data_IF_453601426254
#
_entry.id   IF_453601426254
#
_cell.length_a   1.000
_cell.length_b   1.000
_cell.length_c   1.000
_cell.angle_alpha   90.00
_cell.angle_beta   90.00
_cell.angle_gamma   90.00
#
_symmetry.space_group_name_H-M   'P 1'
#
loop_
_entity.id
_entity.type
_entity.pdbx_description
1 polymer ?
#
# COMPACT_ATOMS: atom_id res chain seq x y z
N UNK A 1 -23.87 1.78 24.95
CA UNK A 1 -22.71 1.30 24.70
C UNK A 1 -22.13 1.76 23.46
N UNK A 2 -20.95 2.50 22.92
CA UNK A 2 -20.31 2.75 22.03
C UNK A 2 -19.73 1.46 21.33
N UNK A 3 -20.07 1.19 20.08
CA UNK A 3 -19.71 -0.04 19.68
C UNK A 3 -18.05 0.05 19.12
N UNK A 4 -17.37 -0.21 19.49
CA UNK A 4 -15.75 -0.45 19.37
C UNK A 4 -15.40 -1.90 18.07
N UNK A 5 -15.09 -0.83 16.96
CA UNK A 5 -14.76 -1.49 15.82
C UNK A 5 -13.47 -1.31 15.20
N UNK A 6 -12.59 -0.45 15.41
CA UNK A 6 -11.04 -0.60 15.36
C UNK A 6 -10.66 -0.70 16.58
N UNK A 7 -9.69 -2.02 16.70
CA UNK A 7 -9.15 -2.24 18.12
C UNK A 7 -7.91 -3.26 17.42
N UNK A 8 -6.89 -3.03 16.91
CA UNK A 8 -5.56 -3.55 16.56
C UNK A 8 -3.92 -3.22 16.66
N UNK A 9 -3.89 -4.10 18.09
CA UNK A 9 -2.49 -3.59 18.84
C UNK A 9 -1.31 -4.64 18.32
N UNK A 10 -1.56 -5.83 17.65
CA UNK A 10 -0.81 -6.87 17.24
C UNK A 10 -0.83 -7.73 15.68
N UNK A 11 -0.10 -8.06 15.70
CA UNK A 11 -0.37 -9.60 14.53
C UNK A 11 -1.01 -10.38 14.81
N UNK A 12 -0.52 -10.91 16.06
CA UNK A 12 -1.35 -12.33 16.13
C UNK A 12 -2.35 -12.26 17.16
N UNK A 13 -3.13 -11.63 17.87
CA UNK A 13 -4.08 -11.68 18.28
C UNK A 13 -5.14 -12.41 17.27
N UNK A 14 -6.44 -12.91 18.14
CA UNK A 14 -7.26 -13.15 17.40
C UNK A 14 -8.19 -12.37 16.18
N UNK A 15 -8.15 -12.85 15.10
CA UNK A 15 -8.50 -11.98 14.15
C UNK A 15 -10.88 -11.69 14.37
N UNK A 16 -10.84 -10.61 14.26
CA UNK A 16 -12.32 -10.38 14.55
C UNK A 16 -13.03 -10.14 13.85
N UNK A 17 -12.17 -8.97 12.48
CA UNK A 17 -13.09 -7.59 11.51
C UNK A 17 -11.56 -7.76 10.63
N UNK A 18 -11.76 -7.87 9.19
CA UNK A 18 -10.76 -7.64 8.19
C UNK A 18 -11.41 -6.53 6.85
N UNK A 19 -10.59 -5.73 6.74
CA UNK A 19 -10.78 -5.34 4.96
C UNK A 19 -10.23 -6.46 4.25
N UNK A 20 -11.19 -7.26 3.38
CA UNK A 20 -10.31 -7.54 2.42
C UNK A 20 -10.41 -7.14 1.01
N UNK A 21 -9.07 -7.10 0.13
CA UNK A 21 -9.43 -6.40 -1.32
C UNK A 21 -10.36 -7.01 -2.29
N UNK A 22 -10.61 -6.41 -3.30
CA UNK A 22 -11.34 -6.54 -4.72
C UNK A 22 -10.37 -6.29 -5.99
N UNK A 23 -10.07 -7.31 -6.54
CA UNK A 23 -9.73 -7.54 -8.14
C UNK A 23 -10.25 -6.33 -9.10
N UNK A 24 -11.30 -5.97 -9.16
CA UNK A 24 -12.18 -5.70 -9.88
C UNK A 24 -11.47 -4.26 -10.10
N UNK A 25 -11.40 -4.05 -11.89
CA UNK A 25 -10.58 -3.04 -12.15
C UNK A 25 -9.42 -3.03 -12.44
N UNK A 26 -8.75 -3.56 -11.59
CA UNK A 26 -7.18 -3.55 -11.51
C UNK A 26 -6.13 -3.52 -12.88
N UNK A 27 -5.33 -2.86 -12.54
CA UNK A 27 -4.80 -2.32 -14.17
C UNK A 27 -3.17 -3.18 -13.88
N UNK A 28 -2.88 -3.26 -14.82
CA UNK A 28 -1.11 -3.10 -14.67
C UNK A 28 -0.84 -1.36 -14.67
N UNK A 29 -0.07 -1.19 -14.06
CA UNK A 29 0.45 0.34 -13.72
C UNK A 29 1.19 0.79 -14.92
N UNK A 30 1.05 2.15 -15.47
CA UNK A 30 1.99 2.49 -16.13
C UNK A 30 3.24 2.59 -15.48
N UNK A 31 4.41 2.35 -16.36
CA UNK A 31 5.54 2.95 -15.99
C UNK A 31 5.92 4.29 -15.33
N UNK A 32 6.48 4.17 -14.27
CA UNK A 32 7.24 5.10 -13.07
C UNK A 32 8.61 4.68 -12.96
N UNK A 33 9.29 5.69 -11.87
CA UNK A 33 10.29 5.32 -11.24
C UNK A 33 10.46 4.21 -10.16
N UNK A 34 9.74 3.80 -9.39
CA UNK A 34 9.46 3.36 -8.05
C UNK A 34 8.86 1.60 -9.16
N UNK A 35 8.28 1.74 -9.93
CA UNK A 35 7.55 0.45 -10.65
C UNK A 35 8.77 0.41 -11.68
N UNK A 36 9.52 0.62 -11.81
CA UNK A 36 10.40 0.64 -13.28
C UNK A 36 11.90 -0.34 -12.47
N UNK A 37 11.97 -0.01 -11.12
CA UNK A 37 13.12 -1.12 -10.24
C UNK A 37 12.79 -1.83 -10.20
N UNK A 38 11.54 -2.26 -9.98
CA UNK A 38 11.16 -3.82 -10.01
C UNK A 38 10.90 -4.23 -10.99
N UNK A 39 10.93 -3.99 -12.41
CA UNK A 39 10.59 -4.33 -13.34
C UNK A 39 11.46 -4.94 -14.15
N UNK A 40 12.01 -6.22 -14.45
CA UNK A 40 13.57 -6.49 -15.21
C UNK A 40 13.61 -6.18 -16.78
N UNK A 41 14.71 -5.69 -17.39
CA UNK A 41 14.55 -4.97 -18.42
C UNK A 41 14.11 -6.09 -19.48
N UNK A 42 14.31 -7.14 -19.21
CA UNK A 42 13.81 -8.74 -20.26
C UNK A 42 13.23 -9.05 -20.00
N UNK A 43 11.91 -8.38 -19.03
CA UNK A 43 10.40 -8.81 -19.17
C UNK A 43 9.73 -8.14 -19.91
N UNK A 44 8.44 -8.84 -20.63
CA UNK A 44 7.98 -9.07 -21.35
C UNK A 44 6.95 -8.32 -21.11
N UNK A 45 6.75 -7.74 -19.66
CA UNK A 45 5.45 -7.11 -19.19
C UNK A 45 6.09 -5.29 -19.31
N UNK A 46 7.58 -5.41 -19.23
CA UNK A 46 8.33 -3.53 -19.19
C UNK A 46 7.24 -2.96 -20.54
N UNK A 47 7.22 -2.01 -19.71
CA UNK A 47 6.59 -0.86 -20.57
C UNK A 47 4.81 -0.82 -20.59
N UNK A 48 4.09 -2.59 -20.73
CA UNK A 48 2.91 -2.61 -20.74
C UNK A 48 1.86 -2.51 -19.73
N UNK A 49 0.56 -1.21 -19.68
CA UNK A 49 0.15 -0.98 -19.27
C UNK A 49 -1.43 -0.96 -19.07
N UNK A 50 -2.25 -0.48 -18.42
CA UNK A 50 -3.32 -0.70 -18.61
C UNK A 50 -4.81 -1.64 -18.35
N UNK A 51 -5.63 -2.18 -17.98
CA UNK A 51 -7.02 -2.82 -17.64
C UNK A 51 -6.43 -4.65 -17.40
N UNK A 52 -5.97 -4.97 -16.80
CA UNK A 52 -5.49 -6.92 -16.61
C UNK A 52 -6.90 -7.58 -17.31
N UNK A 53 -7.00 -8.44 -18.03
CA UNK A 53 -8.11 -9.17 -18.35
C UNK A 53 -8.94 -9.97 -17.67
N UNK A 54 -10.43 -9.55 -17.89
CA UNK A 54 -11.22 -10.10 -16.85
C UNK A 54 -11.17 -11.31 -16.52
N UNK A 55 -10.60 -12.27 -17.24
CA UNK A 55 -10.13 -13.83 -16.91
C UNK A 55 -9.14 -13.80 -15.79
N UNK A 56 -8.28 -13.21 -15.67
CA UNK A 56 -7.50 -12.60 -14.99
C UNK A 56 -8.02 -11.96 -13.22
N UNK A 57 -8.93 -11.12 -13.85
CA UNK A 57 -9.97 -10.72 -12.76
C UNK A 57 -10.61 -11.67 -11.95
N UNK A 58 -11.49 -12.15 -12.75
CA UNK A 58 -12.23 -13.19 -12.19
C UNK A 58 -11.51 -14.37 -11.53
N UNK A 59 -10.90 -14.38 -12.09
CA UNK A 59 -10.04 -15.87 -11.48
C UNK A 59 -9.29 -14.80 -9.89
N UNK A 60 -8.91 -13.96 -9.77
CA UNK A 60 -8.10 -13.20 -8.53
C UNK A 60 -9.67 -13.15 -7.79
N UNK A 61 -10.91 -12.38 -8.41
CA UNK A 61 -11.78 -12.40 -7.01
C UNK A 61 -12.59 -13.63 -6.72
N UNK A 62 -12.54 -14.61 -7.44
CA UNK A 62 -13.17 -16.12 -6.86
C UNK A 62 -12.01 -16.97 -5.91
N UNK A 63 -10.57 -16.45 -5.80
CA UNK A 63 -9.68 -17.14 -4.85
C UNK A 63 -9.67 -16.33 -3.59
N UNK A 64 -10.20 -14.79 -4.19
CA UNK A 64 -10.59 -13.95 -2.98
C UNK A 64 -11.85 -14.40 -2.30
N UNK A 65 -12.95 -14.76 -2.95
CA UNK A 65 -14.40 -14.79 -2.05
C UNK A 65 -14.27 -16.13 -1.99
N UNK A 66 -13.62 -17.21 -1.92
CA UNK A 66 -12.99 -18.66 -1.08
C UNK A 66 -12.67 -18.08 0.27
N UNK A 67 -11.73 -17.32 0.13
CA UNK A 67 -10.53 -16.85 1.62
C UNK A 67 -11.80 -16.16 2.42
N UNK A 68 -12.73 -14.95 1.50
CA UNK A 68 -13.86 -14.54 2.45
C UNK A 68 -14.36 -15.47 3.14
N UNK A 69 -14.98 -16.51 2.39
CA UNK A 69 -16.03 -17.96 3.08
C UNK A 69 -14.92 -18.65 4.06
N UNK A 70 -13.98 -18.66 4.34
CA UNK A 70 -13.03 -19.29 4.77
C UNK A 70 -12.91 -18.02 6.15
N UNK A 71 -12.64 -17.07 6.16
CA UNK A 71 -12.93 -16.22 7.46
C UNK A 71 -14.31 -16.02 8.01
N UNK A 72 -15.23 -15.95 6.98
CA UNK A 72 -16.48 -15.91 7.64
C UNK A 72 -17.06 -17.27 8.31
N UNK A 73 -17.10 -18.67 7.93
CA UNK A 73 -16.90 -19.12 8.96
C UNK A 73 -15.93 -19.96 9.76
N UNK A 74 -15.01 -19.04 10.34
CA UNK A 74 -14.22 -18.68 11.14
C UNK A 74 -14.78 -17.56 12.55
N UNK A 75 -15.84 -16.76 12.42
CA UNK A 75 -16.55 -16.36 12.58
C UNK A 75 -16.09 -14.97 12.75
N UNK A 76 -15.00 -14.64 11.97
CA UNK A 76 -14.31 -13.44 11.34
C UNK A 76 -15.70 -12.37 10.20
N UNK A 77 -15.57 -10.77 10.59
CA UNK A 77 -16.95 -10.51 10.10
C UNK A 77 -15.63 -9.76 8.49
N UNK A 78 -15.77 -9.90 7.33
CA UNK A 78 -15.31 -9.19 6.19
C UNK A 78 -15.96 -8.07 5.89
N UNK A 79 -15.03 -7.41 5.70
CA UNK A 79 -15.88 -6.20 4.77
C UNK A 79 -14.67 -5.77 3.43
N UNK A 80 -15.51 -5.46 2.39
CA UNK A 80 -14.87 -5.36 0.78
C UNK A 80 -14.55 -4.00 0.73
N UNK A 81 -13.85 -3.36 0.04
CA UNK A 81 -13.42 -2.03 -0.81
C UNK A 81 -14.58 -1.49 -1.32
N UNK A 82 -14.74 -0.60 -2.08
CA UNK A 82 -16.09 -0.31 -2.81
C UNK A 82 -14.88 0.16 -4.37
N UNK A 83 -14.23 -0.74 -5.07
CA UNK A 83 -13.52 -0.31 -6.27
C UNK A 83 -13.91 1.19 -7.01
N UNK A 84 -12.84 1.68 -7.46
CA UNK A 84 -12.93 3.11 -7.75
C UNK A 84 -12.57 2.67 -9.37
N UNK A 85 -12.84 3.22 -10.37
CA UNK A 85 -12.11 3.17 -11.72
C UNK A 85 -10.83 3.27 -12.06
N UNK A 86 -9.94 2.51 -11.81
CA UNK A 86 -8.34 2.13 -12.03
C UNK A 86 -7.86 2.31 -13.10
N UNK A 87 -8.54 1.99 -14.40
CA UNK A 87 -8.30 2.74 -16.03
C UNK A 87 -8.42 4.18 -16.35
N UNK A 88 -8.11 5.01 -15.65
CA UNK A 88 -8.21 6.63 -15.72
C UNK A 88 -6.49 7.27 -15.37
N UNK A 89 -6.48 8.18 -16.43
CA UNK A 89 -5.00 9.06 -16.24
C UNK A 89 -5.75 9.98 -14.72
N UNK A 90 -4.50 9.84 -14.44
CA UNK A 90 -4.37 10.69 -12.98
C UNK A 90 -3.05 11.46 -12.73
N UNK A 91 -3.53 13.14 -12.30
CA UNK A 91 -2.34 14.04 -12.12
C UNK A 91 -2.38 14.19 -10.82
N UNK A 92 -0.98 14.92 -10.42
CA UNK A 92 -1.08 16.33 -9.63
C UNK A 92 -0.59 17.00 -10.46
N UNK A 93 0.10 18.91 -9.58
CA UNK A 93 0.86 19.27 -9.87
C UNK A 93 3.01 18.83 -10.37
N UNK A 94 2.74 17.44 -10.06
CA UNK A 94 4.37 17.32 -10.01
C UNK A 94 4.62 16.16 -11.30
N UNK A 95 3.49 15.40 -11.30
CA UNK A 95 3.26 14.17 -11.43
C UNK A 95 1.98 13.67 -12.53
N UNK A 96 2.28 12.64 -13.97
CA UNK A 96 1.18 12.30 -14.35
C UNK A 96 1.33 10.80 -14.29
N UNK A 97 0.06 10.01 -14.31
CA UNK A 97 0.04 8.66 -14.48
C UNK A 97 -1.05 8.27 -15.58
N UNK A 98 -0.54 7.01 -16.20
CA UNK A 98 -1.88 6.63 -17.54
C UNK A 98 -2.71 5.91 -16.91
N UNK A 99 -2.47 5.30 -15.60
CA UNK A 99 -3.42 4.44 -15.11
C UNK A 99 -3.39 4.60 -13.71
N UNK A 100 -4.20 3.81 -12.75
CA UNK A 100 -4.07 3.70 -11.31
C UNK A 100 -3.71 1.86 -11.36
N UNK A 101 -3.50 1.22 -9.89
CA UNK A 101 -3.12 -0.07 -9.76
C UNK A 101 -4.70 -0.81 -9.52
N UNK A 102 -5.27 -0.86 -8.35
CA UNK A 102 -5.96 -1.59 -8.15
C UNK A 102 -6.62 -1.12 -6.39
N UNK A 103 -7.46 -1.94 -5.81
CA UNK A 103 -7.39 -2.09 -4.41
C UNK A 103 -7.95 -3.71 -3.54
N UNK A 104 -7.01 -4.20 -4.52
CA UNK A 104 -6.65 -5.71 -3.77
C UNK A 104 -5.52 -5.57 -2.13
N UNK A 105 -4.62 -4.93 -2.09
CA UNK A 105 -3.78 -4.98 -1.12
C UNK A 105 -3.91 -4.13 0.35
N UNK A 106 -4.98 -4.14 0.67
CA UNK A 106 -5.77 -2.80 2.02
C UNK A 106 -4.58 -2.93 2.80
N UNK A 107 -3.95 -3.71 2.81
CA UNK A 107 -2.79 -3.29 3.93
C UNK A 107 -1.66 -2.24 3.96
N UNK A 108 -1.57 -2.25 2.44
CA UNK A 108 -0.58 -1.68 1.86
C UNK A 108 -0.46 -0.22 2.17
N UNK A 109 -2.25 -0.23 1.84
CA UNK A 109 -2.99 1.44 2.16
C UNK A 109 -3.17 1.91 3.54
N UNK A 110 -3.75 1.03 4.41
CA UNK A 110 -4.55 1.33 5.42
C UNK A 110 -3.37 0.70 6.39
N UNK A 111 -2.66 1.02 7.73
CA UNK A 111 -2.29 1.33 8.92
C UNK A 111 -3.19 0.98 9.77
N UNK A 112 -3.82 0.29 10.90
CA UNK A 112 -4.59 0.39 12.04
C UNK A 112 -3.53 -0.21 12.59
N UNK A 113 -3.39 0.64 14.02
CA UNK A 113 -2.63 0.89 14.91
C UNK A 113 -3.93 1.34 15.83
N UNK A 114 -4.15 0.17 17.23
CA UNK A 114 -4.90 0.20 18.10
C UNK A 114 -6.35 0.78 17.82
N UNK A 115 -7.16 1.70 18.18
CA UNK A 115 -8.51 2.44 17.38
C UNK A 115 -8.01 3.34 16.46
N UNK A 116 -6.70 3.75 15.86
CA UNK A 116 -6.91 4.57 14.71
C UNK A 116 -6.34 3.85 13.45
N UNK A 117 -6.79 4.51 12.18
CA UNK A 117 -6.46 4.22 11.06
C UNK A 117 -6.22 5.17 10.28
N UNK A 118 -4.50 5.04 9.71
CA UNK A 118 -3.99 5.70 8.99
C UNK A 118 -3.74 5.73 7.05
N UNK A 119 -3.98 6.65 6.59
CA UNK A 119 -3.88 6.55 5.29
C UNK A 119 -2.35 6.48 4.80
N UNK A 120 -1.37 5.59 4.32
CA UNK A 120 -0.37 5.69 4.17
C UNK A 120 0.41 6.63 2.78
N UNK A 121 1.55 7.18 3.39
CA UNK A 121 1.81 7.43 1.79
C UNK A 121 1.95 7.21 0.53
N UNK A 122 2.53 6.03 0.21
CA UNK A 122 2.23 5.55 -0.95
C UNK A 122 3.70 5.60 -1.67
N UNK A 123 4.13 5.10 -2.09
CA UNK A 123 5.47 5.41 -2.98
C UNK A 123 5.76 5.51 -4.05
N UNK A 124 4.48 4.80 -4.68
CA UNK A 124 3.85 4.74 -5.92
C UNK A 124 3.26 5.58 -6.71
N UNK A 125 3.21 6.12 -7.55
CA UNK A 125 2.30 7.51 -8.48
C UNK A 125 0.91 6.89 -8.93
N UNK A 126 1.46 5.45 -9.02
CA UNK A 126 0.04 4.30 -9.71
C UNK A 126 -0.79 4.24 -8.36
N UNK A 127 -0.44 4.23 -7.29
CA UNK A 127 -0.79 4.22 -5.87
C UNK A 127 -1.41 5.38 -4.70
N UNK A 128 -0.96 6.55 -5.55
CA UNK A 128 -1.32 7.72 -4.21
C UNK A 128 -2.85 7.80 -4.06
N UNK A 129 -3.63 7.61 -4.89
CA UNK A 129 -5.19 7.37 -4.93
C UNK A 129 -5.97 6.45 -4.66
N UNK A 130 -5.26 4.85 -3.96
CA UNK A 130 -5.98 3.77 -3.92
C UNK A 130 -6.63 4.40 -2.41
N UNK A 131 -6.00 4.83 -1.55
CA UNK A 131 -7.05 5.13 -0.40
C UNK A 131 -8.41 5.66 -0.43
N UNK A 132 -9.14 5.78 -1.74
CA UNK A 132 -10.70 6.17 -2.25
C UNK A 132 -11.34 5.39 -2.49
N UNK A 133 -10.81 3.75 -2.44
CA UNK A 133 -11.29 2.57 -2.29
C UNK A 133 -11.90 2.27 -0.65
N UNK A 134 -11.09 2.61 -0.23
CA UNK A 134 -11.46 2.39 1.19
C UNK A 134 -12.21 3.73 2.16
N UNK A 135 -12.46 4.98 1.42
CA UNK A 135 -13.05 5.93 2.28
C UNK A 135 -14.32 5.46 2.84
N UNK A 136 -14.99 5.18 2.21
CA UNK A 136 -16.74 4.91 2.21
C UNK A 136 -16.25 4.35 3.70
N UNK A 137 -15.72 2.64 3.45
CA UNK A 137 -15.61 2.06 4.80
C UNK A 137 -15.44 2.52 5.94
N UNK A 138 -13.81 3.26 5.73
CA UNK A 138 -13.86 4.03 6.94
C UNK A 138 -14.52 4.91 7.00
N UNK A 139 -15.07 6.05 6.61
CA UNK A 139 -16.41 6.62 6.86
C UNK A 139 -17.33 5.95 7.80
N UNK A 140 -18.40 4.93 7.38
CA UNK A 140 -18.89 4.14 8.13
C UNK A 140 -18.85 3.54 9.13
N UNK A 141 -17.22 3.34 9.62
CA UNK A 141 -16.51 2.47 10.40
C UNK A 141 -16.46 3.93 11.91
N UNK A 142 -16.01 4.89 11.31
CA UNK A 142 -15.94 6.70 11.92
C UNK A 142 -17.23 6.80 12.49
N UNK A 143 -18.35 6.82 11.48
CA UNK A 143 -19.84 7.07 12.20
C UNK A 143 -20.26 6.28 13.25
N UNK A 144 -19.80 4.27 13.16
CA UNK A 144 -20.29 4.03 14.11
C UNK A 144 -19.71 3.42 15.35
N UNK A 145 -18.39 3.94 15.50
CA UNK A 145 -16.97 3.90 16.40
C UNK A 145 -16.77 5.17 17.54
N UNK A 146 -17.56 5.65 18.08
CA UNK A 146 -16.93 6.83 18.03
C UNK A 146 -15.72 7.31 19.42
N UNK A 147 -14.76 6.29 19.33
CA UNK A 147 -13.84 6.14 19.62
C UNK A 147 -12.30 5.85 19.13
N UNK A 148 -13.36 5.51 17.60
CA UNK A 148 -12.32 5.63 16.18
C UNK A 148 -11.26 6.97 16.06
N UNK A 149 -10.56 6.70 15.70
CA UNK A 149 -9.68 8.13 14.78
C UNK A 149 -9.38 7.74 13.12
N UNK A 150 -9.30 8.92 12.53
CA UNK A 150 -9.09 8.52 10.89
C UNK A 150 -8.10 9.39 11.01
N UNK A 151 -7.06 9.23 10.13
CA UNK A 151 -5.78 10.52 9.79
C UNK A 151 -5.22 9.84 8.08
N UNK A 152 -4.65 10.74 8.44
CA UNK A 152 -4.22 10.58 6.65
C UNK A 152 -2.56 11.61 6.81
N UNK A 153 -1.74 10.26 6.75
CA UNK A 153 -0.20 10.52 6.79
C UNK A 153 -0.13 11.97 5.41
N UNK A 154 0.86 12.72 5.63
CA UNK A 154 1.18 13.70 4.83
C UNK A 154 1.06 13.10 3.20
N UNK A 155 0.87 13.85 2.55
CA UNK A 155 1.14 12.93 0.93
C UNK A 155 2.05 13.65 0.24
N UNK A 156 2.76 12.70 -0.14
CA UNK A 156 4.12 13.55 -0.65
C UNK A 156 3.95 13.76 -2.22
N UNK A 157 4.83 14.48 -2.74
CA UNK A 157 4.43 15.37 -4.10
C UNK A 157 5.41 13.81 -4.85
N UNK A 158 5.80 13.19 -4.56
CA UNK A 158 7.08 11.91 -5.37
C UNK A 158 6.84 12.58 -6.78
N UNK A 159 8.23 13.53 -6.70
CA UNK A 159 8.56 14.49 -7.75
C UNK A 159 9.67 13.62 -8.31
N UNK A 160 10.01 14.07 -9.35
CA UNK A 160 11.43 13.02 -10.25
C UNK A 160 12.79 13.13 -8.55
N UNK A 161 12.90 13.86 -8.17
CA UNK A 161 13.64 13.89 -7.11
C UNK A 161 13.64 13.05 -5.55
N UNK A 162 12.34 12.15 -5.71
CA UNK A 162 12.34 11.19 -4.81
C UNK A 162 12.70 9.85 -4.94
N UNK A 163 13.32 9.99 -6.35
CA UNK A 163 13.70 9.11 -6.99
C UNK A 163 14.98 8.92 -7.40
N UNK A 164 15.78 8.01 -7.19
CA UNK A 164 17.22 7.77 -7.68
C UNK A 164 17.30 7.64 -9.08
N UNK A 165 17.81 8.47 -9.87
CA UNK A 165 17.83 8.04 -11.20
C UNK A 165 18.99 6.82 -11.83
N UNK A 166 20.16 6.77 -11.25
CA UNK A 166 21.20 5.81 -11.32
C UNK A 166 20.73 4.60 -11.06
N UNK A 167 19.75 4.39 -9.87
CA UNK A 167 19.00 3.04 -9.42
C UNK A 167 18.17 2.26 -11.11
N UNK A 168 17.82 2.99 -11.72
CA UNK A 168 16.97 2.40 -12.78
C UNK A 168 17.63 2.60 -14.47
N UNK A 169 18.75 2.77 -14.10
CA UNK A 169 19.60 2.53 -15.33
C UNK A 169 20.01 1.33 -15.92
N UNK A 170 20.17 -0.23 -14.61
CA UNK A 170 20.66 -1.37 -14.52
C UNK A 170 19.57 -2.09 -14.60
N UNK A 171 19.54 -3.26 -15.23
CA UNK A 171 19.03 -4.28 -15.28
C UNK A 171 19.14 -5.04 -13.87
N UNK A 172 18.10 -5.06 -12.99
CA UNK A 172 18.40 -5.80 -11.51
C UNK A 172 18.62 -6.79 -11.21
N UNK A 173 19.34 -8.07 -11.49
CA UNK A 173 19.17 -9.42 -10.88
C UNK A 173 18.79 -8.96 -9.62
N UNK A 174 18.30 -10.44 -8.93
CA UNK A 174 17.97 -10.83 -7.70
C UNK A 174 19.05 -10.44 -6.56
N UNK A 175 20.39 -11.04 -7.32
CA UNK A 175 21.73 -10.52 -6.30
C UNK A 175 21.88 -9.13 -5.93
N UNK A 176 22.16 -8.66 -6.97
CA UNK A 176 22.29 -7.29 -7.07
C UNK A 176 21.28 -6.48 -5.54
N UNK A 177 20.25 -7.12 -6.09
CA UNK A 177 18.86 -6.23 -4.70
C UNK A 177 18.92 -6.50 -3.71
N UNK A 178 19.98 -7.50 -3.73
CA UNK A 178 20.37 -8.15 -2.06
C UNK A 178 21.28 -7.32 -1.57
N UNK A 179 22.19 -6.98 -2.39
CA UNK A 179 23.55 -6.39 -2.47
C UNK A 179 23.23 -4.87 -1.89
N UNK A 180 22.23 -4.16 -2.85
CA UNK A 180 21.64 -2.84 -2.57
C UNK A 180 21.01 -2.69 -1.39
N UNK A 181 20.02 -3.81 -0.73
CA UNK A 181 19.22 -3.44 0.56
C UNK A 181 20.18 -3.65 1.17
N UNK A 182 21.39 -4.28 1.44
CA UNK A 182 22.41 -4.65 2.49
C UNK A 182 23.15 -3.15 2.74
N UNK A 183 23.47 -2.17 1.50
CA UNK A 183 24.56 -1.28 1.62
C UNK A 183 23.26 -0.26 1.64
N UNK A 184 21.77 -0.36 2.07
CA UNK A 184 21.03 0.55 2.28
C UNK A 184 20.84 1.62 1.03
N UNK A 185 21.22 1.23 0.22
CA UNK A 185 21.00 1.50 -1.47
C UNK A 185 18.96 1.29 -1.83
N UNK A 186 18.45 2.52 -2.18
CA UNK A 186 17.02 2.11 -2.19
C UNK A 186 16.60 2.97 -3.38
N UNK A 187 15.26 2.58 -4.10
CA UNK A 187 15.23 3.54 -5.42
C UNK A 187 14.87 5.05 -4.72
N UNK A 188 14.13 5.01 -3.55
CA UNK A 188 13.63 6.33 -3.30
C UNK A 188 14.89 6.99 -2.20
N UNK A 189 14.85 8.11 -2.56
CA UNK A 189 15.78 9.23 -2.04
C UNK A 189 15.22 8.98 -0.64
N UNK A 190 16.04 10.43 -0.01
CA UNK A 190 15.38 10.86 1.67
C UNK A 190 14.52 12.16 1.67
N UNK A 191 14.19 12.46 0.27
CA UNK A 191 13.44 13.62 0.32
C UNK A 191 12.32 13.95 1.01
N UNK A 192 11.33 13.08 0.58
CA UNK A 192 9.73 13.20 1.48
C UNK A 192 9.38 11.45 2.56
N UNK A 193 8.64 11.62 3.49
CA UNK A 193 8.51 10.47 4.10
C UNK A 193 7.58 10.03 3.00
N UNK A 194 8.06 8.16 2.61
CA UNK A 194 7.15 7.15 2.12
C UNK A 194 7.32 6.28 2.93
N UNK A 195 6.25 5.57 2.47
CA UNK A 195 5.88 4.20 2.89
C UNK A 195 5.23 3.87 2.44
N UNK A 196 4.44 2.50 2.64
CA UNK A 196 3.46 1.64 2.31
C UNK A 196 3.08 1.18 3.72
N UNK A 197 1.78 1.10 3.87
CA UNK A 197 1.46 0.76 5.70
C UNK A 197 2.23 -0.87 6.01
N UNK A 198 2.40 -1.56 5.01
CA UNK A 198 2.59 -3.12 4.94
C UNK A 198 4.26 -3.14 5.66
N UNK A 199 5.12 -1.87 5.51
CA UNK A 199 6.17 -1.75 5.87
C UNK A 199 6.05 -1.36 7.58
N UNK A 200 4.83 -1.81 8.13
CA UNK A 200 4.70 -1.28 9.39
C UNK A 200 4.18 -2.32 10.12
N UNK A 201 4.90 -2.80 11.29
CA UNK A 201 4.26 -3.82 12.38
C UNK A 201 4.26 -3.45 13.60
N UNK A 202 2.76 -4.07 13.89
CA UNK A 202 2.57 -3.70 15.42
C UNK A 202 2.46 -4.73 16.55
N UNK A 203 3.47 -4.22 17.42
CA UNK A 203 3.79 -4.61 18.48
C UNK A 203 3.40 -4.19 20.05
N UNK A 204 1.97 -4.46 20.53
CA UNK A 204 1.17 -3.02 20.88
C UNK A 204 1.47 -1.74 21.17
N UNK A 205 2.17 -0.83 22.00
CA UNK A 205 2.14 0.69 21.71
C UNK A 205 3.50 0.53 20.85
N UNK A 206 4.57 -0.49 20.17
CA UNK A 206 5.33 -0.05 19.49
C UNK A 206 5.46 -0.39 18.19
N UNK A 207 5.80 -0.01 17.24
CA UNK A 207 5.75 0.06 15.89
C UNK A 207 7.45 -0.80 15.70
N UNK A 208 6.83 -1.84 14.67
CA UNK A 208 8.24 -2.45 13.81
C UNK A 208 8.17 -2.09 12.27
N UNK A 209 9.11 -1.00 11.79
CA UNK A 209 9.23 -0.59 10.44
C UNK A 209 10.51 -1.26 10.11
N UNK A 210 9.68 -1.73 9.03
CA UNK A 210 11.18 -2.59 7.66
C UNK A 210 11.45 -1.29 6.56
N UNK A 211 12.93 -0.54 6.57
CA UNK A 211 13.19 0.14 5.60
C UNK A 211 13.53 -0.47 4.70
N UNK A 212 12.51 -0.57 3.61
CA UNK A 212 12.76 -1.29 2.67
C UNK A 212 13.13 -0.29 0.97
N UNK A 213 13.64 -0.54 -0.25
CA UNK A 213 13.61 0.13 -1.23
C UNK A 213 13.32 0.81 -1.82
N UNK A 214 11.57 0.78 -1.35
CA UNK A 214 10.73 2.00 -1.27
C UNK A 214 10.57 2.60 -0.51
N UNK A 215 10.78 2.60 0.48
CA UNK A 215 10.43 3.11 1.93
C UNK A 215 11.40 4.53 2.26
N UNK A 216 11.34 5.40 2.81
CA UNK A 216 12.12 6.66 3.64
C UNK A 216 11.33 6.97 4.81
N UNK A 217 11.66 6.47 5.99
CA UNK A 217 11.98 6.85 7.14
C UNK A 217 12.17 8.00 7.88
N UNK A 218 13.39 8.63 7.21
CA UNK A 218 14.27 9.72 7.87
C UNK A 218 13.55 10.62 8.35
N UNK A 219 12.68 11.12 8.39
CA UNK A 219 11.98 12.25 9.29
C UNK A 219 10.46 11.54 10.14
N UNK A 220 10.29 9.79 10.15
CA UNK A 220 9.18 10.14 10.82
C UNK A 220 9.80 9.14 12.38
N UNK A 221 10.44 8.88 12.38
CA UNK A 221 10.94 8.65 14.12
C UNK A 221 12.69 8.64 14.46
N UNK A 222 12.71 9.42 15.47
CA UNK A 222 14.03 9.62 16.27
C UNK A 222 14.05 7.86 16.54
N UNK A 223 15.71 7.48 15.59
CA UNK A 223 15.96 6.24 16.18
C UNK A 223 16.31 6.22 17.71
N UNK A 224 16.47 5.23 18.75
CA UNK A 224 16.66 5.16 19.87
C UNK A 224 17.90 5.04 20.20
N UNK A 225 18.82 4.89 19.20
CA UNK A 225 20.15 5.27 18.85
C UNK A 225 20.91 6.65 18.37
N UNK A 226 20.42 7.08 18.05
CA UNK A 226 21.01 8.48 17.75
C UNK A 226 20.95 9.18 19.31
N UNK A 227 22.33 9.85 19.62
CA UNK A 227 22.44 10.50 20.78
C UNK A 227 21.43 11.56 20.67
#
# INVERSE_FOLDING_TARGET
MSKTIVNSWNEWDPLKHVILGKADGCCIPAPEPALDAKVPEDSDMKGKYGPRTQETVDKANELLDNFEKILIKRGIKVDRPQPINHNQKIETPDWKSETMFGCMPARDVILTVGNEMLEATMSYRCRWFEYLNYRPLIQKYFDEDTNMKHETAPKPRLTDLDYRKDYLSDTIGVPKRLEWTKNKFFVTTEEEPLFDAADILRFGKDLIVQHGFTTCLLYTSPSPRDP
#
